data_IF_439292487733
#
_entry.id   IF_439292487733
#
_cell.length_a   1.000
_cell.length_b   1.000
_cell.length_c   1.000
_cell.angle_alpha   90.00
_cell.angle_beta   90.00
_cell.angle_gamma   90.00
#
_symmetry.space_group_name_H-M   'P 1'
#
loop_
_entity.id
_entity.type
_entity.pdbx_description
1 polymer ?
#
# COMPACT_ATOMS: atom_id res chain seq x y z
N UNK A 1 21.58 67.70 15.16
CA UNK A 1 21.26 67.68 16.14
C UNK A 1 19.61 67.08 16.68
N UNK A 2 19.70 65.99 17.34
CA UNK A 2 18.35 65.70 18.11
C UNK A 2 18.54 64.35 18.37
N UNK A 3 19.27 63.95 19.92
CA UNK A 3 19.09 63.00 20.34
C UNK A 3 17.86 62.64 21.02
N UNK A 4 17.02 61.47 21.07
CA UNK A 4 16.11 61.06 21.99
C UNK A 4 16.94 59.71 22.59
N UNK A 5 15.97 60.14 23.93
CA UNK A 5 16.71 58.93 25.14
C UNK A 5 16.00 57.55 24.84
N UNK A 6 16.25 56.58 25.44
CA UNK A 6 15.51 55.09 25.59
C UNK A 6 15.48 55.45 27.10
N UNK A 7 14.05 55.23 27.67
CA UNK A 7 14.26 54.77 29.24
C UNK A 7 14.28 53.08 29.25
N UNK A 8 15.06 53.02 30.18
CA UNK A 8 15.39 52.05 31.14
C UNK A 8 14.31 51.43 32.00
N UNK A 9 13.74 50.04 31.69
CA UNK A 9 13.05 49.30 32.33
C UNK A 9 13.35 48.72 33.28
N UNK A 10 13.04 48.62 34.42
CA UNK A 10 13.17 47.40 35.62
C UNK A 10 13.33 45.60 35.36
N UNK A 11 14.02 44.79 36.40
CA UNK A 11 13.68 43.69 36.30
C UNK A 11 12.48 42.99 36.26
N UNK A 12 12.10 41.66 35.84
CA UNK A 12 11.03 40.80 35.94
C UNK A 12 11.09 40.07 37.52
N UNK A 13 9.95 39.70 38.19
CA UNK A 13 10.30 39.27 39.64
C UNK A 13 10.32 37.46 39.32
N UNK A 14 11.04 36.85 40.17
CA UNK A 14 11.31 35.56 40.59
C UNK A 14 9.61 34.82 41.04
N UNK A 15 9.13 34.10 40.60
CA UNK A 15 8.09 33.04 41.26
C UNK A 15 8.20 31.83 41.38
N UNK A 16 8.97 31.52 42.34
CA UNK A 16 8.60 30.20 43.11
C UNK A 16 7.96 28.85 42.53
N UNK A 17 8.56 28.33 43.01
CA UNK A 17 8.96 26.47 42.29
C UNK A 17 7.83 25.95 43.55
N UNK A 18 6.91 25.06 43.51
CA UNK A 18 6.12 24.06 44.36
C UNK A 18 6.61 23.05 44.12
N UNK A 19 6.75 22.63 46.02
CA UNK A 19 7.22 21.92 46.56
C UNK A 19 6.56 20.16 46.92
N UNK A 20 7.21 19.36 46.51
CA UNK A 20 7.19 17.87 46.78
C UNK A 20 5.79 17.50 47.59
N UNK A 21 4.60 16.36 46.78
CA UNK A 21 4.23 15.69 47.93
C UNK A 21 4.18 14.57 48.49
N UNK A 22 4.04 13.91 49.79
CA UNK A 22 4.94 13.15 50.64
C UNK A 22 4.22 11.33 50.26
N UNK A 23 5.16 10.88 50.32
CA UNK A 23 5.68 9.26 50.38
C UNK A 23 4.61 8.70 51.82
N UNK A 24 3.50 8.25 51.66
CA UNK A 24 2.45 7.19 52.06
C UNK A 24 2.98 5.88 52.25
N UNK A 25 3.08 5.57 53.64
CA UNK A 25 3.70 4.38 54.46
C UNK A 25 2.99 2.81 53.87
N UNK A 26 4.00 1.50 54.12
CA UNK A 26 4.04 0.65 54.04
C UNK A 26 2.32 0.00 55.24
N UNK A 27 1.84 -0.83 54.53
CA UNK A 27 1.27 -1.72 55.42
C UNK A 27 1.42 -3.75 54.54
N UNK A 28 1.98 -3.92 55.55
CA UNK A 28 2.18 -5.56 55.45
C UNK A 28 0.72 -6.19 55.53
N UNK A 29 0.79 -7.04 54.30
CA UNK A 29 -0.20 -8.46 54.99
C UNK A 29 -0.31 -9.57 54.27
N UNK A 30 0.62 -10.44 55.08
CA UNK A 30 1.18 -11.51 55.50
C UNK A 30 -0.35 -12.41 54.69
N UNK A 31 0.15 -13.48 53.06
CA UNK A 31 -0.92 -14.03 52.84
C UNK A 31 -0.01 -15.52 52.25
N UNK A 32 -0.10 -16.28 52.82
CA UNK A 32 0.12 -18.03 52.43
C UNK A 32 0.93 -18.42 51.15
N UNK A 33 1.57 -19.27 51.80
CA UNK A 33 2.20 -20.04 50.55
C UNK A 33 1.14 -21.36 49.93
N UNK A 34 0.40 -21.19 48.80
CA UNK A 34 -0.12 -21.99 47.69
C UNK A 34 0.44 -22.58 46.88
N UNK A 35 1.16 -23.67 46.54
CA UNK A 35 1.51 -24.71 46.13
C UNK A 35 0.71 -24.52 44.57
N UNK A 36 0.99 -24.04 43.58
CA UNK A 36 0.12 -24.29 42.23
C UNK A 36 0.61 -24.96 41.85
N UNK A 37 -0.28 -26.16 41.44
CA UNK A 37 0.01 -27.69 41.02
C UNK A 37 0.15 -26.79 39.00
N UNK A 38 1.43 -27.21 39.04
CA UNK A 38 1.35 -26.78 37.24
C UNK A 38 1.15 -28.05 36.50
N UNK A 39 0.17 -28.02 36.04
CA UNK A 39 -0.47 -29.34 35.55
C UNK A 39 0.55 -29.04 34.22
N UNK A 40 0.68 -30.92 33.50
CA UNK A 40 0.98 -31.06 32.58
C UNK A 40 1.07 -30.27 31.36
N UNK A 41 2.27 -29.82 30.03
CA UNK A 41 1.66 -29.23 28.85
C UNK A 41 1.41 -30.19 27.92
N UNK A 42 0.71 -30.89 28.10
CA UNK A 42 0.39 -31.69 26.66
C UNK A 42 -0.48 -31.93 26.67
N UNK A 43 -1.73 -31.29 27.03
CA UNK A 43 -3.26 -31.18 26.08
C UNK A 43 -3.27 -30.96 24.71
N UNK A 44 -3.19 -31.92 23.32
CA UNK A 44 -3.02 -31.73 22.55
C UNK A 44 -4.56 -30.56 22.10
N UNK A 45 -4.37 -29.51 21.79
CA UNK A 45 -5.84 -28.63 21.26
C UNK A 45 -5.79 -29.22 20.16
N UNK A 46 -6.86 -30.55 19.57
CA UNK A 46 -7.62 -31.20 18.97
C UNK A 46 -8.60 -29.73 17.83
N UNK A 47 -7.58 -29.01 17.17
CA UNK A 47 -8.32 -28.22 16.58
C UNK A 47 -9.24 -29.39 15.69
N UNK A 48 -10.93 -29.24 15.83
CA UNK A 48 -11.89 -30.05 15.17
C UNK A 48 -12.18 -29.41 14.03
N UNK A 49 -12.16 -30.04 12.68
CA UNK A 49 -12.61 -29.30 11.46
C UNK A 49 -13.29 -27.98 11.38
N UNK A 50 -13.18 -26.91 11.49
CA UNK A 50 -14.35 -25.67 11.33
C UNK A 50 -15.44 -25.81 10.59
N UNK A 51 -16.12 -25.82 11.33
CA UNK A 51 -17.69 -26.57 11.38
C UNK A 51 -18.39 -24.65 10.22
N UNK A 52 -18.17 -25.49 9.03
CA UNK A 52 -18.88 -24.88 7.65
C UNK A 52 -20.15 -23.55 8.13
N UNK A 53 -19.87 -22.22 8.54
CA UNK A 53 -21.10 -21.49 8.81
C UNK A 53 -21.97 -22.17 7.97
N UNK A 54 -23.47 -21.44 8.19
CA UNK A 54 -24.05 -21.73 7.01
C UNK A 54 -24.60 -20.82 6.04
N UNK A 55 -24.46 -20.96 4.83
CA UNK A 55 -24.89 -20.38 3.58
C UNK A 55 -25.16 -18.99 4.03
N UNK A 56 -24.37 -17.94 4.31
CA UNK A 56 -24.76 -16.56 4.01
C UNK A 56 -25.04 -15.88 2.83
N UNK A 57 -26.22 -15.67 1.94
CA UNK A 57 -26.28 -15.28 0.75
C UNK A 57 -24.70 -14.78 0.17
N UNK A 58 -23.78 -14.48 -0.43
CA UNK A 58 -22.72 -13.96 -0.88
C UNK A 58 -23.32 -12.60 -1.18
N UNK A 59 -22.22 -11.81 -0.34
CA UNK A 59 -22.55 -10.29 -0.74
C UNK A 59 -22.99 -9.72 -1.47
N UNK A 60 -24.12 -8.65 -2.31
CA UNK A 60 -24.32 -8.46 -3.73
C UNK A 60 -23.11 -7.15 -3.82
N UNK A 61 -22.05 -7.63 -4.73
CA UNK A 61 -20.63 -7.02 -4.93
C UNK A 61 -20.97 -6.29 -6.47
N UNK A 62 -22.13 -6.36 -6.47
CA UNK A 62 -22.47 -5.46 -7.80
C UNK A 62 -22.11 -3.97 -7.94
N UNK A 63 -21.29 -3.34 -9.09
CA UNK A 63 -21.05 -1.85 -8.78
C UNK A 63 -22.20 -1.16 -8.56
N UNK A 64 -23.14 -1.77 -8.67
CA UNK A 64 -24.82 -0.64 -8.24
C UNK A 64 -24.78 -0.69 -7.06
N UNK A 65 -24.59 -1.84 -6.08
CA UNK A 65 -24.79 -1.96 -4.76
C UNK A 65 -23.38 -1.07 -4.45
N UNK A 66 -22.70 -1.09 -4.80
CA UNK A 66 -21.31 -0.16 -4.38
C UNK A 66 -21.30 0.93 -4.21
N UNK A 67 -22.70 1.62 -5.23
CA UNK A 67 -22.50 3.11 -5.56
C UNK A 67 -21.31 3.52 -6.32
N UNK A 68 -21.05 2.14 -7.30
CA UNK A 68 -19.93 2.80 -8.22
C UNK A 68 -20.48 3.14 -9.31
N UNK A 69 -20.53 4.92 -9.93
CA UNK A 69 -20.99 5.13 -11.55
C UNK A 69 -20.67 4.14 -12.54
N UNK A 70 -21.13 3.91 -13.11
CA UNK A 70 -21.10 2.97 -14.21
C UNK A 70 -21.52 3.59 -15.65
N UNK A 71 -21.73 4.75 -15.26
CA UNK A 71 -22.22 5.85 -16.20
C UNK A 71 -20.36 6.69 -16.76
N UNK A 72 -19.90 6.20 -17.81
CA UNK A 72 -18.74 6.38 -18.19
C UNK A 72 -18.45 5.40 -19.26
N UNK A 73 -18.37 6.05 -20.93
CA UNK A 73 -17.79 5.05 -21.23
C UNK A 73 -16.25 5.08 -20.96
N UNK A 74 -15.93 3.46 -21.02
CA UNK A 74 -14.59 2.54 -21.01
C UNK A 74 -13.59 3.32 -21.59
N UNK A 75 -12.66 4.10 -21.37
CA UNK A 75 -11.45 4.48 -22.42
C UNK A 75 -11.00 3.20 -22.93
N UNK A 76 -11.51 3.45 -24.04
CA UNK A 76 -10.70 2.28 -25.30
C UNK A 76 -9.50 2.22 -25.09
N UNK A 77 -8.84 1.15 -25.07
CA UNK A 77 -7.02 0.85 -25.61
C UNK A 77 -7.12 2.15 -26.25
N UNK A 78 -6.03 2.82 -26.10
CA UNK A 78 -5.61 3.69 -27.51
C UNK A 78 -5.79 3.30 -28.99
N UNK A 79 -6.71 3.69 -29.38
CA UNK A 79 -6.82 3.24 -30.88
C UNK A 79 -5.83 3.20 -31.79
N UNK A 80 -4.34 3.52 -31.26
CA UNK A 80 -3.02 3.86 -32.02
C UNK A 80 -2.37 2.23 -31.13
N UNK A 81 -2.57 2.35 -30.29
CA UNK A 81 -2.06 0.92 -29.38
C UNK A 81 -1.92 0.06 -30.49
N UNK A 82 -0.84 -1.07 -31.02
CA UNK A 82 -0.59 -2.14 -31.54
C UNK A 82 -0.68 -3.02 -30.19
N UNK A 83 -1.79 -4.02 -29.91
CA UNK A 83 -2.25 -4.81 -29.57
C UNK A 83 -1.02 -5.79 -29.65
N UNK A 84 0.17 -6.09 -28.58
CA UNK A 84 1.33 -6.73 -28.90
C UNK A 84 1.41 -7.93 -29.42
N UNK A 85 2.06 -9.21 -30.23
CA UNK A 85 2.00 -10.47 -30.28
C UNK A 85 2.20 -11.29 -29.06
N UNK A 86 1.74 -12.34 -29.07
CA UNK A 86 1.72 -13.56 -27.88
C UNK A 86 2.76 -13.52 -27.81
N UNK A 87 3.70 -13.43 -28.39
CA UNK A 87 5.50 -13.73 -28.02
C UNK A 87 6.20 -12.61 -27.50
N UNK A 88 5.84 -11.49 -28.24
CA UNK A 88 6.06 -9.95 -27.48
C UNK A 88 5.74 -9.93 -26.04
N UNK A 89 4.23 -10.30 -25.55
CA UNK A 89 3.84 -10.66 -24.18
C UNK A 89 4.65 -11.47 -23.52
N UNK A 90 4.70 -12.30 -24.28
CA UNK A 90 5.45 -14.17 -22.97
C UNK A 90 6.80 -13.31 -22.44
N UNK A 91 7.60 -12.40 -23.28
CA UNK A 91 8.92 -12.10 -23.00
C UNK A 91 8.56 -11.27 -22.15
N UNK A 92 7.93 -10.71 -21.87
CA UNK A 92 7.69 -9.98 -20.12
C UNK A 92 7.39 -10.68 -18.87
N UNK A 93 6.59 -11.65 -19.08
CA UNK A 93 6.41 -12.44 -18.16
C UNK A 93 7.36 -13.39 -17.51
N UNK A 94 7.41 -13.64 -16.33
CA UNK A 94 8.85 -13.94 -15.44
C UNK A 94 7.80 -15.24 -15.11
N UNK A 95 7.88 -16.47 -15.84
CA UNK A 95 7.34 -17.94 -16.03
C UNK A 95 8.66 -18.55 -15.06
N UNK A 96 8.20 -19.29 -13.52
CA UNK A 96 9.20 -20.10 -13.17
C UNK A 96 9.75 -20.86 -14.19
N UNK A 97 10.92 -21.21 -14.69
CA UNK A 97 11.79 -21.94 -15.86
C UNK A 97 11.69 -23.48 -15.34
N UNK A 98 11.75 -23.82 -13.76
CA UNK A 98 11.77 -25.48 -13.08
C UNK A 98 10.65 -26.00 -13.27
N UNK A 99 9.24 -25.23 -14.05
CA UNK A 99 7.85 -26.00 -14.30
C UNK A 99 7.98 -26.39 -14.88
N UNK A 100 7.29 -27.82 -15.24
CA UNK A 100 7.24 -28.73 -16.05
C UNK A 100 6.74 -27.52 -17.94
N UNK A 101 6.75 -28.46 -19.05
CA UNK A 101 6.93 -27.50 -20.26
C UNK A 101 5.44 -27.33 -20.60
N UNK A 102 4.55 -28.52 -20.50
CA UNK A 102 2.33 -28.62 -20.00
C UNK A 102 2.47 -27.69 -18.80
N UNK A 103 3.04 -27.82 -17.99
CA UNK A 103 2.25 -26.60 -16.98
C UNK A 103 2.90 -25.16 -17.33
N UNK A 104 4.42 -24.89 -18.16
CA UNK A 104 4.05 -23.78 -18.41
C UNK A 104 3.33 -23.28 -19.39
N UNK A 105 3.03 -23.95 -20.53
CA UNK A 105 1.78 -23.54 -21.38
C UNK A 105 0.92 -23.04 -21.12
N UNK A 106 0.15 -24.17 -19.84
CA UNK A 106 -1.28 -23.84 -19.61
C UNK A 106 -1.11 -22.31 -18.52
N UNK A 107 0.08 -22.50 -18.04
CA UNK A 107 0.35 -20.98 -17.43
C UNK A 107 0.26 -19.77 -18.34
N UNK A 108 0.89 -20.13 -19.21
CA UNK A 108 0.91 -18.81 -20.29
C UNK A 108 -0.65 -18.45 -21.18
N UNK A 109 -0.98 -19.75 -21.50
CA UNK A 109 -2.36 -19.63 -22.09
C UNK A 109 -3.47 -18.47 -20.71
N UNK A 110 -2.80 -19.11 -19.67
CA UNK A 110 -3.69 -18.41 -18.65
C UNK A 110 -3.71 -17.37 -19.06
N UNK A 111 -2.56 -16.56 -18.51
CA UNK A 111 -1.68 -15.25 -18.84
C UNK A 111 -2.13 -14.35 -20.37
N UNK A 112 -2.20 -15.18 -21.23
CA UNK A 112 -2.80 -14.71 -22.59
C UNK A 112 -4.23 -14.41 -22.60
N UNK A 113 -5.22 -15.47 -21.92
CA UNK A 113 -7.05 -15.03 -21.85
C UNK A 113 -6.72 -13.91 -21.10
N UNK A 114 -6.21 -13.82 -19.92
CA UNK A 114 -6.55 -12.05 -19.28
C UNK A 114 -5.42 -11.13 -19.52
N UNK A 115 -4.69 -11.42 -21.01
CA UNK A 115 -3.89 -9.74 -21.20
C UNK A 115 -4.07 -8.38 -21.17
N UNK A 116 -5.16 -8.79 -20.95
CA UNK A 116 -6.03 -7.07 -20.58
C UNK A 116 -5.53 -6.31 -19.48
N UNK A 117 -5.41 -7.06 -18.74
CA UNK A 117 -5.11 -6.58 -16.93
C UNK A 117 -3.56 -6.17 -16.96
N UNK A 118 -2.60 -6.36 -17.92
CA UNK A 118 -1.31 -6.54 -18.34
C UNK A 118 -0.93 -5.14 -19.43
N UNK A 119 -1.88 -4.80 -19.88
CA UNK A 119 -2.12 -3.72 -20.67
C UNK A 119 -2.54 -2.14 -20.45
N UNK A 120 -1.99 -1.55 -19.50
CA UNK A 120 -3.09 -0.29 -18.80
C UNK A 120 -3.01 0.30 -20.16
N UNK A 121 -4.50 1.31 -20.08
CA UNK A 121 -4.32 2.62 -20.99
C UNK A 121 -3.36 3.46 -20.32
N UNK A 122 -3.58 4.49 -21.81
CA UNK A 122 -2.47 5.77 -21.51
C UNK A 122 -2.57 6.62 -20.30
N UNK A 123 -4.08 6.37 -19.68
CA UNK A 123 -4.36 7.32 -18.24
C UNK A 123 -4.86 6.43 -17.27
N UNK A 124 -3.87 6.90 -16.31
CA UNK A 124 -4.51 5.77 -15.20
C UNK A 124 -5.68 6.48 -14.27
N UNK A 125 -6.07 5.79 -12.93
CA UNK A 125 -6.89 6.34 -12.21
C UNK A 125 -8.50 5.99 -12.49
N UNK A 126 -8.90 4.73 -13.00
CA UNK A 126 -9.91 4.19 -14.08
C UNK A 126 -10.11 3.06 -13.29
N UNK A 127 -9.88 2.75 -12.06
CA UNK A 127 -10.27 1.25 -11.75
C UNK A 127 -12.08 1.38 -11.45
N UNK A 128 -12.59 0.59 -11.55
CA UNK A 128 -13.90 0.77 -10.83
C UNK A 128 -14.23 0.47 -9.17
N UNK A 129 -13.43 1.70 -8.44
CA UNK A 129 -13.73 1.65 -7.07
C UNK A 129 -14.15 2.82 -6.51
N UNK A 130 -14.43 2.75 -5.84
CA UNK A 130 -15.00 4.17 -4.67
C UNK A 130 -13.59 5.02 -4.68
N UNK A 131 -13.86 6.71 -4.85
CA UNK A 131 -12.89 7.16 -4.83
C UNK A 131 -12.43 7.35 -3.69
N UNK A 132 -10.93 7.98 -3.45
CA UNK A 132 -10.66 8.19 -2.42
C UNK A 132 -10.79 9.79 -1.38
N UNK A 133 -10.82 9.74 -0.54
CA UNK A 133 -11.57 11.06 0.25
C UNK A 133 -10.77 11.68 1.56
N UNK A 134 -10.57 12.77 0.98
CA UNK A 134 -9.73 13.15 1.94
C UNK A 134 -10.58 14.67 3.46
N UNK A 135 -10.93 14.19 4.32
CA UNK A 135 -11.73 14.65 5.47
C UNK A 135 -10.65 15.74 6.81
N UNK A 136 -10.71 16.36 6.28
CA UNK A 136 -10.06 17.52 6.75
C UNK A 136 -10.99 18.48 8.17
N UNK A 137 -12.09 17.95 8.63
CA UNK A 137 -13.02 19.04 9.38
C UNK A 137 -12.92 20.29 8.86
N UNK A 138 -13.16 21.50 9.66
CA UNK A 138 -13.14 22.62 9.36
C UNK A 138 -11.77 23.21 9.09
N UNK A 139 -10.45 22.64 9.18
CA UNK A 139 -9.79 22.91 9.05
C UNK A 139 -9.46 24.14 7.81
N UNK A 140 -8.63 25.10 8.30
CA UNK A 140 -8.21 26.26 6.88
C UNK A 140 -7.56 25.95 6.15
N UNK A 141 -7.66 25.77 5.00
CA UNK A 141 -6.57 25.75 3.47
C UNK A 141 -5.49 26.12 4.16
N UNK A 142 -4.24 25.30 3.84
CA UNK A 142 -2.82 25.47 4.26
C UNK A 142 -2.15 25.51 2.68
N UNK A 143 -1.09 26.72 2.66
CA UNK A 143 0.44 26.51 1.49
C UNK A 143 1.36 26.33 2.01
N UNK A 144 2.22 25.96 1.49
CA UNK A 144 3.65 25.76 2.20
C UNK A 144 4.43 26.02 0.24
N UNK A 145 5.20 27.11 0.16
CA UNK A 145 5.97 27.49 -0.83
C UNK A 145 6.78 26.79 -1.04
N UNK A 146 7.51 26.37 -2.52
CA UNK A 146 8.01 25.14 -3.22
C UNK A 146 9.60 24.94 -2.29
N UNK A 147 10.22 23.91 -1.82
CA UNK A 147 11.52 24.13 -1.71
C UNK A 147 12.58 24.76 -3.00
N UNK A 148 13.65 25.22 -2.21
CA UNK A 148 14.23 25.76 -3.45
C UNK A 148 15.41 24.99 -3.86
N UNK A 149 15.13 24.38 -4.92
CA UNK A 149 16.41 23.43 -5.57
C UNK A 149 17.20 23.81 -6.71
N UNK A 150 18.01 23.17 -7.01
CA UNK A 150 19.28 23.75 -8.18
C UNK A 150 18.73 23.15 -9.39
N UNK A 151 18.95 23.30 -9.86
CA UNK A 151 18.50 23.43 -11.60
C UNK A 151 18.36 22.09 -12.09
N UNK A 152 19.17 21.24 -11.88
CA UNK A 152 19.31 19.78 -12.09
C UNK A 152 18.29 19.25 -11.46
N UNK A 153 17.23 19.15 -10.07
CA UNK A 153 16.77 18.93 -9.79
C UNK A 153 15.54 19.65 -9.92
N UNK A 154 15.44 21.04 -10.56
CA UNK A 154 14.17 21.18 -11.36
C UNK A 154 13.75 21.14 -12.64
N UNK A 155 15.14 20.44 -13.11
CA UNK A 155 14.48 19.69 -14.81
C UNK A 155 13.83 18.23 -14.39
N UNK A 156 14.45 17.77 -13.54
CA UNK A 156 13.36 16.61 -13.21
C UNK A 156 12.31 16.50 -12.48
N UNK A 157 12.15 17.47 -11.67
CA UNK A 157 10.83 17.46 -11.20
C UNK A 157 9.84 18.36 -12.57
N UNK A 158 10.45 18.75 -12.98
CA UNK A 158 9.60 19.53 -14.61
C UNK A 158 9.05 18.22 -15.66
N UNK A 159 10.07 17.90 -15.54
CA UNK A 159 9.77 15.98 -16.75
C UNK A 159 8.33 15.09 -16.09
N UNK A 160 8.76 14.83 -14.58
CA UNK A 160 7.72 14.09 -13.86
C UNK A 160 6.76 14.90 -14.37
N UNK A 161 6.32 16.11 -13.46
CA UNK A 161 5.41 16.78 -13.90
C UNK A 161 4.65 16.95 -15.63
N UNK A 162 5.22 16.76 -16.07
CA UNK A 162 4.84 16.45 -17.57
C UNK A 162 4.46 15.09 -17.95
N UNK A 163 5.16 14.08 -17.37
CA UNK A 163 4.79 13.03 -17.33
C UNK A 163 3.62 12.31 -16.70
N UNK A 164 3.19 13.00 -15.78
CA UNK A 164 1.72 13.11 -14.42
C UNK A 164 0.51 13.73 -15.63
N UNK A 165 0.71 14.82 -16.10
CA UNK A 165 0.02 15.51 -17.27
C UNK A 165 -0.32 14.73 -18.20
N UNK A 166 0.87 13.86 -18.72
CA UNK A 166 0.17 13.05 -20.14
C UNK A 166 0.04 12.06 -19.69
N UNK A 167 -0.04 11.38 -18.80
CA UNK A 167 -1.12 9.89 -17.80
C UNK A 167 -2.03 10.52 -17.63
N UNK A 168 -2.79 12.09 -17.10
CA UNK A 168 -3.90 12.25 -16.59
C UNK A 168 -3.93 12.29 -15.48
N UNK A 169 -2.99 11.62 -14.51
CA UNK A 169 -2.43 11.61 -13.15
C UNK A 169 -3.00 12.94 -12.48
N UNK A 170 -2.70 14.25 -12.93
CA UNK A 170 -2.58 15.35 -12.08
C UNK A 170 -3.76 16.68 -13.29
N UNK A 171 -3.94 17.81 -13.00
CA UNK A 171 -4.56 19.06 -13.62
C UNK A 171 -3.52 19.98 -12.88
N UNK A 172 -3.58 21.24 -13.87
CA UNK A 172 -3.73 22.50 -12.91
C UNK A 172 -4.48 22.84 -12.22
N UNK A 173 -4.67 23.51 -11.22
CA UNK A 173 -5.19 24.11 -9.88
C UNK A 173 -5.30 25.56 -9.65
N UNK A 174 -6.40 26.39 -9.20
CA UNK A 174 -6.25 27.22 -8.51
C UNK A 174 -7.17 26.71 -7.17
N UNK A 175 -6.66 25.96 -6.30
CA UNK A 175 -6.81 25.73 -5.11
C UNK A 175 -5.59 26.57 -4.02
N UNK A 176 -6.44 26.81 -2.97
CA UNK A 176 -6.14 28.01 -1.81
C UNK A 176 -4.84 26.80 -0.90
N UNK A 177 -4.61 25.19 -0.84
CA UNK A 177 -4.00 24.57 -0.56
C UNK A 177 -2.82 24.52 -1.51
N UNK A 178 -1.61 24.39 -0.57
CA UNK A 178 -0.36 23.95 -1.74
C UNK A 178 0.60 23.12 -0.78
N UNK A 179 1.04 21.80 -1.12
CA UNK A 179 2.31 21.66 -0.56
C UNK A 179 3.59 21.54 -1.37
N UNK A 180 4.51 21.08 -0.72
CA UNK A 180 5.82 20.94 -1.39
C UNK A 180 6.35 20.17 -2.07
N UNK A 181 7.05 19.94 -3.23
CA UNK A 181 7.87 18.31 -3.92
C UNK A 181 8.87 18.75 -3.22
N UNK A 182 9.52 17.06 -2.96
CA UNK A 182 10.91 16.64 -2.74
C UNK A 182 11.10 15.79 -3.39
N UNK A 183 12.12 15.64 -3.40
CA UNK A 183 12.93 14.63 -4.51
C UNK A 183 13.72 13.85 -3.63
N UNK A 184 13.36 12.52 -3.45
CA UNK A 184 13.97 11.05 -2.76
C UNK A 184 15.15 10.48 -3.75
N UNK A 185 16.19 10.55 -3.46
CA UNK A 185 16.84 9.62 -4.16
C UNK A 185 16.82 7.90 -3.67
N UNK A 186 16.41 7.26 -4.54
CA UNK A 186 16.36 5.81 -4.75
C UNK A 186 17.56 4.96 -4.68
N UNK A 187 17.70 3.66 -4.13
CA UNK A 187 18.93 2.57 -4.00
C UNK A 187 19.45 3.05 -5.74
N UNK A 188 18.82 3.02 -6.36
CA UNK A 188 18.85 2.94 -8.13
C UNK A 188 19.56 3.64 -8.58
N UNK A 189 20.12 4.78 -7.52
CA UNK A 189 20.22 6.24 -8.11
C UNK A 189 19.17 7.46 -8.75
N UNK A 190 17.87 6.90 -9.12
CA UNK A 190 16.89 7.84 -9.79
C UNK A 190 16.23 8.64 -8.78
N UNK A 191 15.95 9.64 -9.24
CA UNK A 191 15.06 10.00 -7.90
C UNK A 191 13.74 9.85 -7.86
N UNK A 192 12.70 9.81 -6.91
CA UNK A 192 11.48 9.77 -6.71
C UNK A 192 11.06 11.29 -6.49
N UNK A 193 9.91 11.27 -7.25
CA UNK A 193 9.22 12.72 -7.51
C UNK A 193 8.25 12.26 -5.59
N UNK A 194 7.85 12.79 -4.56
CA UNK A 194 7.51 13.09 -3.43
C UNK A 194 6.33 14.63 -3.20
N UNK A 195 5.32 14.15 -3.26
CA UNK A 195 4.27 15.73 -2.13
C UNK A 195 4.59 15.47 -0.44
N UNK A 196 4.90 16.77 0.22
CA UNK A 196 5.15 16.39 1.46
C UNK A 196 3.81 17.12 1.90
N UNK A 197 3.14 15.89 2.25
CA UNK A 197 1.91 15.93 2.62
C UNK A 197 1.46 16.08 4.26
N UNK A 198 3.01 16.14 4.91
CA UNK A 198 3.07 15.89 6.43
C UNK A 198 2.09 17.02 6.98
N UNK A 199 1.87 18.15 6.37
CA UNK A 199 1.15 18.92 6.98
C UNK A 199 -0.58 18.94 7.22
N UNK A 200 -0.66 18.63 5.76
CA UNK A 200 -2.39 18.16 5.37
C UNK A 200 -2.44 16.68 6.13
N UNK A 201 -1.76 15.89 6.46
CA UNK A 201 -2.03 14.39 7.16
C UNK A 201 -2.07 15.09 8.54
N UNK A 202 -1.54 15.76 9.15
CA UNK A 202 -1.91 16.26 10.64
C UNK A 202 -3.22 16.42 10.80
N UNK A 203 -3.90 17.38 9.82
CA UNK A 203 -5.32 17.69 9.89
C UNK A 203 -6.15 16.86 9.29
N UNK A 204 -6.14 15.60 8.79
CA UNK A 204 -6.65 14.78 8.09
C UNK A 204 -6.78 13.94 9.55
N UNK A 205 -8.27 13.54 9.25
CA UNK A 205 -8.79 12.71 9.92
C UNK A 205 -8.53 11.10 9.44
N UNK A 206 -8.12 10.52 10.54
CA UNK A 206 -7.42 9.09 10.52
C UNK A 206 -8.90 7.74 10.08
N UNK A 207 -8.31 7.71 9.02
CA UNK A 207 -9.24 6.30 8.25
C UNK A 207 -8.38 4.96 9.48
N UNK A 208 -8.98 4.32 10.55
CA UNK A 208 -8.76 2.77 11.35
C UNK A 208 -8.93 1.32 10.60
N UNK A 209 -9.22 1.79 9.30
CA UNK A 209 -9.36 0.50 8.91
C UNK A 209 -8.19 -0.36 9.30
N UNK A 210 -8.08 -1.77 9.43
CA UNK A 210 -7.45 -2.71 9.48
C UNK A 210 -6.41 -3.21 8.58
N UNK A 211 -4.93 -3.25 8.52
CA UNK A 211 -4.00 -3.70 8.12
C UNK A 211 -3.99 -5.01 8.18
N UNK A 212 -4.05 -6.34 7.35
CA UNK A 212 -4.06 -7.77 8.23
C UNK A 212 -2.22 -7.78 8.82
N UNK A 213 -2.24 -8.60 10.14
CA UNK A 213 -1.23 -9.09 10.36
C UNK A 213 -0.32 -9.65 9.72
N UNK A 214 1.07 -9.28 9.53
CA UNK A 214 1.81 -10.13 8.77
C UNK A 214 1.99 -11.45 9.20
N UNK A 215 1.81 -11.82 10.51
CA UNK A 215 1.87 -13.41 11.15
C UNK A 215 0.88 -14.19 10.82
N UNK A 216 -0.31 -13.20 10.80
CA UNK A 216 -1.64 -14.14 10.26
C UNK A 216 -1.61 -14.80 8.60
N UNK A 217 -0.53 -13.76 7.84
CA UNK A 217 -0.60 -13.90 6.10
C UNK A 217 -0.16 -14.54 6.28
N UNK A 218 1.25 -15.06 6.91
CA UNK A 218 2.46 -16.01 6.48
C UNK A 218 1.72 -17.54 7.27
N UNK A 219 0.79 -17.88 8.05
CA UNK A 219 0.41 -18.93 8.70
C UNK A 219 -0.43 -19.65 7.44
N UNK A 220 -0.89 -18.68 6.80
CA UNK A 220 -2.12 -19.48 5.68
C UNK A 220 -1.23 -20.17 4.12
N UNK A 221 0.24 -20.06 4.86
CA UNK A 221 0.72 -20.03 3.45
C UNK A 221 1.28 -21.82 3.98
N UNK A 222 1.33 -22.46 4.83
CA UNK A 222 1.50 -23.97 5.12
C UNK A 222 0.91 -25.17 3.99
N UNK A 223 1.31 -25.33 4.05
CA UNK A 223 1.27 -26.53 3.04
C UNK A 223 1.06 -26.09 1.60
N UNK A 224 1.51 -24.87 1.14
CA UNK A 224 1.20 -24.88 -0.41
C UNK A 224 2.01 -24.58 -1.34
N UNK A 225 2.42 -24.92 -2.81
CA UNK A 225 3.76 -25.59 -3.38
C UNK A 225 3.78 -24.25 -4.37
N UNK A 226 2.81 -23.49 -4.72
CA UNK A 226 2.91 -22.94 -6.18
C UNK A 226 2.13 -21.37 -5.47
N UNK A 227 3.48 -20.74 -6.02
CA UNK A 227 3.13 -19.24 -5.98
C UNK A 227 3.05 -18.08 -7.08
N UNK A 228 2.64 -17.35 -7.10
CA UNK A 228 2.41 -15.93 -8.29
C UNK A 228 2.26 -14.79 -6.95
N UNK A 229 3.27 -14.03 -7.48
CA UNK A 229 3.22 -12.72 -6.75
C UNK A 229 3.00 -11.85 -7.64
N UNK A 230 2.05 -10.49 -7.29
CA UNK A 230 1.22 -9.74 -8.29
C UNK A 230 1.37 -8.15 -7.81
N UNK A 231 2.23 -7.20 -8.21
CA UNK A 231 2.73 -5.75 -8.53
C UNK A 231 1.68 -5.24 -9.18
N UNK A 232 0.89 -4.93 -8.91
CA UNK A 232 0.04 -3.55 -9.39
C UNK A 232 0.76 -2.53 -9.91
N UNK A 233 0.67 -1.83 -10.75
CA UNK A 233 0.85 -0.79 -11.76
C UNK A 233 0.89 0.42 -10.92
N UNK A 234 1.61 1.08 -10.18
CA UNK A 234 1.24 2.34 -9.50
C UNK A 234 0.33 2.19 -8.47
N UNK A 235 -0.41 0.91 -7.74
CA UNK A 235 -1.32 0.79 -7.48
C UNK A 235 -2.48 1.79 -6.85
N UNK A 236 -1.90 2.69 -5.84
CA UNK A 236 -2.41 3.92 -5.50
C UNK A 236 -2.90 4.67 -6.43
N UNK A 237 -2.39 5.11 -7.76
CA UNK A 237 -2.71 6.19 -9.01
C UNK A 237 -3.63 5.29 -9.52
N UNK A 238 -4.49 3.96 -9.70
CA UNK A 238 -5.55 3.31 -10.20
C UNK A 238 -6.60 3.77 -9.94
N UNK A 239 -6.88 4.29 -8.26
CA UNK A 239 -7.79 5.06 -7.70
C UNK A 239 -8.10 6.35 -7.34
N UNK A 240 -9.38 6.55 -8.05
CA UNK A 240 -9.43 8.00 -8.25
C UNK A 240 -9.75 8.89 -7.28
N UNK A 241 -9.30 9.98 -7.22
CA UNK A 241 -9.87 11.02 -5.97
C UNK A 241 -11.35 11.60 -6.14
N UNK A 242 -11.81 11.70 -5.65
CA UNK A 242 -13.22 12.20 -4.97
C UNK A 242 -13.31 13.56 -5.65
N UNK A 243 -13.79 14.39 -6.40
CA UNK A 243 -13.49 15.94 -6.91
C UNK A 243 -13.18 16.95 -5.83
N UNK A 244 -14.10 16.91 -4.47
CA UNK A 244 -14.05 18.08 -3.89
C UNK A 244 -12.81 17.50 -2.88
N UNK A 245 -12.06 16.65 -2.93
CA UNK A 245 -10.87 16.53 -2.34
C UNK A 245 -9.49 16.92 -2.95
N UNK A 246 -9.91 16.64 -4.61
CA UNK A 246 -8.37 16.97 -5.26
C UNK A 246 -7.98 17.76 -5.20
N UNK A 247 -8.30 19.33 -4.94
CA UNK A 247 -8.18 20.70 -4.37
C UNK A 247 -7.03 20.53 -3.18
N UNK A 248 -6.88 19.60 -2.12
CA UNK A 248 -6.48 19.30 -0.86
C UNK A 248 -4.97 18.74 -1.28
N UNK A 249 -4.90 17.89 -2.06
CA UNK A 249 -3.53 17.12 -2.87
C UNK A 249 -2.95 18.06 -3.73
N UNK A 250 -3.26 19.47 -3.73
CA UNK A 250 -2.58 20.09 -4.51
C UNK A 250 -1.46 20.15 -4.20
N UNK A 251 0.08 20.62 -5.02
CA UNK A 251 1.51 20.67 -5.11
C UNK A 251 2.02 21.95 -5.75
N UNK A 252 2.61 22.65 -5.18
CA UNK A 252 3.45 23.12 -5.94
C UNK A 252 4.88 23.54 -6.42
N UNK A 253 5.13 24.05 -7.65
CA UNK A 253 6.13 23.70 -8.53
C UNK A 253 6.77 25.14 -8.86
N UNK A 254 7.99 25.61 -9.58
CA UNK A 254 8.19 26.70 -9.98
C UNK A 254 7.71 26.99 -11.12
N UNK A 255 6.62 25.83 -11.78
CA UNK A 255 6.08 26.02 -12.99
C UNK A 255 4.64 26.85 -12.64
N UNK A 256 3.96 26.41 -11.60
CA UNK A 256 2.75 26.41 -11.06
C UNK A 256 2.09 25.43 -10.43
N UNK A 257 1.02 25.58 -10.05
CA UNK A 257 0.21 24.75 -8.57
C UNK A 257 -0.73 23.58 -9.64
N UNK A 258 -0.89 21.91 -9.26
CA UNK A 258 -1.33 21.34 -9.69
C UNK A 258 -1.73 20.50 -8.24
N UNK A 259 -2.96 19.58 -9.26
CA UNK A 259 -3.68 18.96 -8.26
C UNK A 259 -3.83 17.44 -8.68
N UNK A 260 -4.12 16.43 -7.82
CA UNK A 260 -4.12 14.78 -8.72
C UNK A 260 -5.66 14.88 -8.34
N UNK A 261 -6.17 13.84 -9.62
CA UNK A 261 -7.19 13.45 -10.01
C UNK A 261 -6.95 12.17 -9.38
N UNK A 262 -6.22 11.35 -9.35
CA UNK A 262 -5.82 9.73 -8.78
C UNK A 262 -5.49 9.95 -7.12
N UNK A 263 -4.99 9.05 -6.19
CA UNK A 263 -4.85 8.67 -5.20
C UNK A 263 -3.59 9.18 -5.13
N UNK A 264 -2.94 9.85 -4.82
CA UNK A 264 -1.63 10.28 -4.38
C UNK A 264 -0.80 9.77 -3.38
N UNK A 265 0.90 8.92 -3.61
CA UNK A 265 1.13 8.65 -2.76
C UNK A 265 1.92 9.37 -1.51
N UNK A 266 1.85 9.48 -0.38
CA UNK A 266 2.07 10.30 0.93
C UNK A 266 0.58 10.66 1.99
N UNK A 267 -0.27 10.60 1.20
CA UNK A 267 -1.41 10.66 2.21
C UNK A 267 -1.88 9.61 2.97
N UNK A 268 -2.22 10.13 4.83
CA UNK A 268 -2.22 8.99 5.61
C UNK A 268 -2.91 8.16 5.34
N UNK A 269 -4.32 8.22 4.91
CA UNK A 269 -5.45 7.55 4.88
C UNK A 269 -4.93 6.42 3.31
N UNK A 270 -4.03 6.44 2.38
CA UNK A 270 -4.13 6.00 1.28
C UNK A 270 -4.14 4.38 1.13
N UNK A 271 -3.19 3.86 2.33
CA UNK A 271 -2.77 2.88 2.90
C UNK A 271 -4.50 2.03 3.09
N UNK A 272 -4.87 2.72 4.05
CA UNK A 272 -6.38 2.18 4.45
C UNK A 272 -7.14 2.05 3.33
N UNK A 273 -7.43 3.59 2.28
CA UNK A 273 -8.00 3.60 1.68
C UNK A 273 -8.20 2.09 -0.10
N UNK A 274 -6.83 1.79 0.33
CA UNK A 274 -6.48 0.71 -0.95
C UNK A 274 -6.10 -0.57 -0.35
N UNK A 275 -5.94 -1.11 0.74
CA UNK A 275 -6.61 -1.73 1.28
C UNK A 275 -8.23 -2.52 1.62
N UNK A 276 -8.84 -1.22 1.84
CA UNK A 276 -10.39 -1.81 1.99
C UNK A 276 -11.08 -1.96 0.28
N UNK A 277 -10.17 -1.42 -0.71
CA UNK A 277 -10.27 -1.56 -1.71
C UNK A 277 -9.94 -2.97 -2.65
N UNK A 278 -8.81 -3.51 -2.33
CA UNK A 278 -8.51 -4.71 -2.24
C UNK A 278 -9.11 -5.88 -1.77
N UNK A 279 -9.44 -5.66 -0.60
CA UNK A 279 -9.79 -5.84 0.62
C UNK A 279 -11.79 -6.34 -0.14
N UNK A 280 -12.22 -5.73 -0.74
CA UNK A 280 -13.52 -5.53 -1.77
C UNK A 280 -13.71 -6.44 -2.95
N UNK A 281 -12.51 -6.13 -4.24
CA UNK A 281 -12.72 -6.83 -4.73
C UNK A 281 -11.93 -8.17 -5.06
N UNK A 282 -11.51 -8.64 -4.25
CA UNK A 282 -10.55 -9.95 -3.66
C UNK A 282 -11.93 -10.55 -2.65
N UNK A 283 -12.88 -10.22 -2.17
CA UNK A 283 -13.34 -10.75 -0.92
C UNK A 283 -13.94 -12.11 -0.92
N UNK A 284 -14.48 -12.54 -2.10
CA UNK A 284 -14.58 -14.20 -1.85
C UNK A 284 -13.27 -15.13 -2.64
N UNK A 285 -12.20 -14.02 -2.23
CA UNK A 285 -10.73 -15.13 -2.83
C UNK A 285 -9.86 -15.11 -1.77
N UNK A 286 -9.89 -13.61 -1.04
CA UNK A 286 -8.70 -13.39 -0.03
C UNK A 286 -8.87 -14.73 1.04
N UNK A 287 -7.63 -15.01 1.82
CA UNK A 287 -7.43 -16.02 2.61
C UNK A 287 -7.83 -17.77 1.96
N UNK A 288 -8.50 -17.64 1.07
CA UNK A 288 -8.82 -19.15 0.74
C UNK A 288 -8.11 -19.19 -0.69
N UNK A 289 -7.64 -18.34 -1.85
CA UNK A 289 -7.18 -18.45 -2.96
C UNK A 289 -5.67 -17.49 -3.07
N UNK A 290 -5.56 -16.47 -2.27
CA UNK A 290 -4.71 -15.06 -2.37
C UNK A 290 -4.75 -14.55 -0.76
N UNK A 291 -3.83 -13.76 -0.67
CA UNK A 291 -3.33 -13.04 0.67
C UNK A 291 -3.35 -11.55 -0.07
N UNK A 292 -3.50 -10.61 0.44
CA UNK A 292 -3.50 -9.31 0.04
C UNK A 292 -2.70 -8.32 1.26
N UNK A 293 -1.64 -7.99 0.78
CA UNK A 293 -1.09 -6.35 1.53
C UNK A 293 -0.49 -5.44 1.00
N UNK A 294 -1.19 -4.63 1.60
CA UNK A 294 -1.79 -3.18 0.18
C UNK A 294 -1.90 -3.66 -1.08
N UNK A 295 -0.52 -3.40 -1.72
CA UNK A 295 -0.24 -3.67 -3.40
C UNK A 295 0.67 -5.12 -3.49
N UNK A 296 1.06 -5.82 -3.04
CA UNK A 296 1.67 -7.16 -2.68
C UNK A 296 0.24 -7.90 -2.79
N UNK A 297 -0.31 -8.55 -4.09
CA UNK A 297 -0.95 -10.16 -4.00
C UNK A 297 -0.49 -10.97 -4.23
N UNK A 298 -0.59 -11.93 -3.66
CA UNK A 298 0.17 -13.38 -3.54
C UNK A 298 -1.08 -14.53 -3.70
N UNK A 299 -1.21 -15.30 -4.67
CA UNK A 299 -1.68 -16.14 -5.27
C UNK A 299 -1.05 -17.43 -4.80
N UNK A 300 -1.44 -18.44 -4.20
CA UNK A 300 -0.80 -19.96 -3.60
C UNK A 300 -1.78 -20.98 -4.15
N UNK A 301 -1.49 -21.87 -4.29
CA UNK A 301 -2.00 -23.35 -4.44
C UNK A 301 -1.41 -24.72 -3.71
N UNK A 302 -2.02 -26.22 -3.63
CA UNK A 302 -1.17 -27.14 -3.12
C UNK A 302 -0.89 -27.87 -4.20
N UNK A 303 -1.74 -28.01 -5.19
CA UNK A 303 -1.39 -28.14 -6.23
C UNK A 303 -1.17 -26.94 -7.79
N UNK A 304 -0.60 -27.77 -8.54
CA UNK A 304 -0.30 -26.74 -10.24
C UNK A 304 -1.93 -26.27 -10.14
N UNK A 305 -2.87 -27.31 -10.53
CA UNK A 305 -3.95 -27.33 -11.08
C UNK A 305 -5.00 -25.78 -10.18
N UNK A 306 -5.11 -26.43 -8.83
CA UNK A 306 -5.28 -25.48 -7.73
C UNK A 306 -5.18 -24.41 -7.78
N UNK A 307 -3.87 -23.66 -8.10
CA UNK A 307 -2.81 -22.30 -8.12
C UNK A 307 -3.47 -21.79 -9.42
N UNK A 308 -3.20 -22.57 -10.76
CA UNK A 308 -4.04 -21.85 -11.75
C UNK A 308 -5.35 -21.52 -11.66
N UNK A 309 -6.66 -22.58 -11.27
CA UNK A 309 -8.08 -21.93 -11.23
C UNK A 309 -7.74 -20.72 -10.37
N UNK A 310 -6.61 -20.64 -8.98
CA UNK A 310 -6.93 -19.24 -8.15
C UNK A 310 -6.55 -18.39 -8.65
N UNK A 311 -5.44 -18.23 -9.58
CA UNK A 311 -5.16 -17.45 -10.27
C UNK A 311 -5.51 -16.74 -11.18
N UNK A 312 -6.34 -17.35 -12.61
CA UNK A 312 -7.42 -16.82 -13.11
C UNK A 312 -8.62 -16.19 -12.77
N UNK A 313 -8.91 -16.85 -11.23
CA UNK A 313 -10.39 -16.25 -10.65
C UNK A 313 -9.85 -14.76 -10.12
N UNK A 314 -8.00 -14.54 -9.78
CA UNK A 314 -7.63 -13.30 -9.29
C UNK A 314 -7.78 -12.16 -10.42
N UNK A 315 -7.19 -13.15 -11.79
CA UNK A 315 -6.87 -12.15 -12.50
C UNK A 315 -8.32 -11.27 -13.20
N UNK A 316 -9.02 -12.50 -13.22
CA UNK A 316 -10.42 -11.89 -13.42
C UNK A 316 -11.20 -11.14 -13.12
N UNK A 317 -10.96 -11.15 -11.22
CA UNK A 317 -11.61 -10.21 -10.19
C UNK A 317 -10.79 -8.48 -10.45
N UNK A 318 -9.52 -8.67 -11.15
CA UNK A 318 -8.71 -7.30 -11.67
C UNK A 318 -9.18 -7.20 -12.84
N UNK A 319 -9.54 -7.56 -13.65
CA UNK A 319 -9.63 -7.24 -15.38
C UNK A 319 -11.52 -6.65 -15.31
N UNK A 320 -12.24 -7.28 -14.35
CA UNK A 320 -13.99 -6.41 -14.01
C UNK A 320 -13.86 -5.11 -13.28
N UNK A 321 -12.22 -4.88 -12.18
CA UNK A 321 -12.43 -3.89 -11.61
C UNK A 321 -11.67 -2.77 -12.69
N UNK A 322 -10.86 -3.08 -13.39
CA UNK A 322 -9.92 -2.42 -14.33
C UNK A 322 -8.69 -2.09 -13.39
N UNK A 323 -8.47 -3.37 -12.71
CA UNK A 323 -7.08 -3.24 -11.91
C UNK A 323 -5.43 -3.50 -12.95
N UNK A 324 -4.82 -2.45 -13.15
CA UNK A 324 -3.18 -3.35 -13.89
C UNK A 324 -2.54 -3.58 -12.83
N UNK A 325 -1.77 -4.56 -14.02
CA UNK A 325 -0.61 -5.04 -13.59
C UNK A 325 0.57 -4.89 -13.73
N UNK A 326 1.92 -5.11 -13.26
CA UNK A 326 3.21 -4.01 -13.81
C UNK A 326 3.90 -6.20 -13.89
N UNK A 327 3.92 -6.57 -15.29
CA UNK A 327 4.52 -7.91 -15.93
C UNK A 327 5.84 -8.24 -15.09
N UNK A 328 6.66 -7.13 -15.11
CA UNK A 328 8.09 -7.12 -15.22
C UNK A 328 8.47 -7.02 -13.36
N UNK A 329 7.35 -7.20 -12.98
CA UNK A 329 7.66 -6.94 -11.16
C UNK A 329 6.73 -8.35 -10.68
N UNK A 330 6.62 -9.19 -11.04
CA UNK A 330 5.68 -10.53 -11.15
C UNK A 330 6.40 -11.94 -11.49
N UNK A 331 6.06 -12.83 -10.62
CA UNK A 331 6.51 -13.80 -10.56
C UNK A 331 5.80 -14.83 -10.92
N UNK A 332 5.43 -15.78 -11.82
CA UNK A 332 4.49 -16.50 -12.31
C UNK A 332 4.81 -18.23 -12.04
N UNK A 333 4.07 -18.64 -10.96
CA UNK A 333 3.91 -20.12 -10.51
C UNK A 333 5.10 -20.66 -10.37
N UNK A 334 5.94 -20.10 -9.60
CA UNK A 334 6.91 -20.32 -8.68
C UNK A 334 6.53 -21.24 -7.39
N UNK A 335 8.09 -22.26 -7.29
CA UNK A 335 7.44 -23.18 -5.87
C UNK A 335 8.54 -22.39 -4.81
N UNK A 336 9.13 -21.59 -5.06
CA UNK A 336 9.33 -20.39 -3.54
C UNK A 336 9.17 -18.91 -3.92
N UNK A 337 8.85 -18.29 -3.11
CA UNK A 337 8.47 -16.84 -2.93
C UNK A 337 9.18 -16.20 -2.23
N UNK A 338 9.31 -14.88 -2.11
CA UNK A 338 9.70 -13.60 -1.29
C UNK A 338 8.05 -12.82 -0.93
N UNK A 339 7.79 -12.76 0.56
CA UNK A 339 6.63 -11.87 0.76
C UNK A 339 6.93 -11.49 1.87
N UNK A 340 6.45 -10.34 2.39
CA UNK A 340 5.86 -9.91 3.22
C UNK A 340 8.07 -9.87 4.51
N UNK A 341 8.98 -10.15 3.37
CA UNK A 341 10.21 -9.80 4.26
C UNK A 341 11.01 -11.75 4.62
N UNK A 342 9.75 -12.88 3.87
CA UNK A 342 10.11 -14.43 3.97
C UNK A 342 10.20 -14.70 2.55
N UNK A 343 11.07 -15.83 2.94
CA UNK A 343 11.25 -16.60 1.64
C UNK A 343 10.34 -17.62 2.11
N UNK A 344 8.96 -18.00 1.49
CA UNK A 344 8.21 -19.02 1.70
C UNK A 344 8.35 -19.78 0.75
N UNK A 345 8.17 -20.94 1.20
CA UNK A 345 8.06 -22.59 0.10
C UNK A 345 7.32 -23.60 0.96
N UNK A 346 7.22 -24.77 -0.28
CA UNK A 346 6.55 -25.90 0.04
C UNK A 346 6.53 -26.24 1.83
N UNK A 347 8.27 -25.93 1.93
CA UNK A 347 8.48 -26.78 3.61
C UNK A 347 8.04 -25.71 4.64
N UNK A 348 7.98 -24.10 4.52
CA UNK A 348 7.81 -23.71 5.28
C UNK A 348 8.43 -22.35 5.03
N UNK A 349 8.27 -21.48 6.30
CA UNK A 349 8.68 -19.88 5.88
C UNK A 349 10.26 -19.81 6.41
N UNK A 350 11.25 -19.06 6.11
CA UNK A 350 12.50 -18.54 6.56
C UNK A 350 12.18 -17.49 6.31
N UNK A 351 13.37 -16.29 7.34
CA UNK A 351 13.57 -15.45 7.44
C UNK A 351 14.46 -14.73 5.97
N UNK A 352 14.47 -13.58 5.50
CA UNK A 352 15.62 -12.88 4.37
C UNK A 352 16.76 -13.41 4.97
N UNK A 353 17.75 -13.55 4.11
CA UNK A 353 19.07 -13.55 4.62
C UNK A 353 19.65 -12.25 5.43
N UNK A 354 19.30 -11.26 4.46
CA UNK A 354 19.95 -9.92 4.64
C UNK A 354 19.17 -9.25 6.10
N UNK A 355 17.95 -9.90 6.68
CA UNK A 355 17.37 -9.46 7.62
C UNK A 355 18.60 -10.49 9.18
N UNK A 356 18.36 -11.44 8.91
CA UNK A 356 19.45 -12.42 9.79
C UNK A 356 20.69 -11.51 9.48
N UNK A 357 21.58 -11.38 8.74
CA UNK A 357 22.91 -10.55 8.31
C UNK A 357 23.19 -9.24 9.35
N UNK A 358 21.87 -8.62 9.64
CA UNK A 358 22.05 -7.28 9.72
C UNK A 358 21.84 -7.38 11.16
N UNK A 359 21.43 -8.25 11.36
CA UNK A 359 20.96 -9.08 13.35
C UNK A 359 22.66 -9.14 13.76
N UNK A 360 22.75 -10.62 12.98
CA UNK A 360 24.79 -10.72 13.23
C UNK A 360 25.68 -9.76 12.94
N UNK A 361 25.61 -8.68 12.31
CA UNK A 361 25.99 -7.59 12.58
C UNK A 361 25.93 -6.93 13.13
N UNK A 362 24.91 -6.23 13.80
CA UNK A 362 24.72 -5.63 15.09
C UNK A 362 25.83 -5.41 15.88
N UNK A 363 26.08 -4.19 15.99
CA UNK A 363 27.10 -4.28 17.18
C UNK A 363 26.96 -4.61 18.30
N UNK A 364 27.73 -5.41 19.32
CA UNK A 364 27.39 -5.37 20.78
C UNK A 364 26.82 -4.40 21.93
N UNK A 365 25.85 -4.03 22.27
CA UNK A 365 25.50 -2.74 23.36
C UNK A 365 27.10 -3.08 24.34
N UNK A 366 27.29 -1.57 24.35
CA UNK A 366 28.65 -1.06 25.30
C UNK A 366 28.08 -0.25 26.40
N UNK A 367 27.08 0.11 26.71
CA UNK A 367 26.21 0.47 27.59
C UNK A 367 24.90 0.05 27.60
N UNK A 368 24.98 0.06 29.19
CA UNK A 368 23.71 -0.50 29.65
C UNK A 368 22.28 0.50 30.02
#
# INVERSE_FOLDING_TARGET
>A
SSSVDLPSGDPLPEGDVPVEAPVGSEDNADVGDGEMDLGDPTEEILCGPAAALPNQPEPDLSPEFLGIRTEGELPRADPDAVEPTREDFMTQMAIDPELPSEAREQLANLLWKHRAVFLPPRKLGLAALPPHEIHTASARPMSTPPYRVGPAKQEVIDQEVQELLDQGCIQPSMSPWASPVVLVKKPDGKWRFCCDYRRLNQITERDVYPLPRVQDTLHMLGGKKYFTTVDLLSGFWQIPMEENSRQKTAFVTMKGLWEWKVMPMGVCNAPSTFQRAMDTVLASLKWAKCLVYLDDILVYGESFEEHLANLGAVLERLESHRLYIKPKKCTFGSTSTTHLGHVVTGEGLRPLSRHIDAVKEFPRPTTK
#
